data_IF_230568748896
#
_entry.id   IF_230568748896
#
_cell.length_a   1.000
_cell.length_b   1.000
_cell.length_c   1.000
_cell.angle_alpha   90.00
_cell.angle_beta   90.00
_cell.angle_gamma   90.00
#
_symmetry.space_group_name_H-M   'P 1'
#
loop_
_entity.id
_entity.type
_entity.pdbx_description
1 polymer ?
#
# COMPACT_ATOMS: atom_id res chain seq x y z
N UNK A 1 74.61 123.40 -22.11
CA UNK A 1 76.05 122.57 -21.60
C UNK A 1 76.61 121.76 -21.65
N UNK A 2 78.16 121.63 -21.84
CA UNK A 2 78.31 120.18 -21.73
C UNK A 2 78.28 118.48 -22.34
N UNK A 3 78.58 118.37 -23.76
CA UNK A 3 79.90 118.62 -24.13
C UNK A 3 81.20 117.34 -24.07
N UNK A 4 80.91 116.40 -24.72
CA UNK A 4 82.60 115.73 -24.34
C UNK A 4 82.33 114.77 -25.65
N UNK A 5 83.60 115.22 -26.46
CA UNK A 5 84.40 114.03 -27.62
C UNK A 5 84.70 112.89 -26.97
N UNK A 6 85.48 111.87 -27.54
CA UNK A 6 85.45 111.40 -29.13
C UNK A 6 85.31 110.30 -29.25
N UNK A 7 85.50 109.25 -30.29
CA UNK A 7 86.60 109.71 -31.40
C UNK A 7 85.94 108.45 -32.45
N UNK A 8 87.14 108.78 -34.23
CA UNK A 8 86.88 107.54 -34.66
C UNK A 8 88.08 107.29 -35.14
N UNK A 9 88.63 105.80 -34.73
CA UNK A 9 90.09 105.16 -35.42
C UNK A 9 89.82 104.76 -36.72
N UNK A 10 90.94 105.76 -37.76
CA UNK A 10 90.79 104.91 -38.92
C UNK A 10 92.06 103.57 -38.70
N UNK A 11 91.90 102.70 -39.11
CA UNK A 11 92.77 101.73 -38.93
C UNK A 11 93.36 101.62 -40.36
N UNK A 12 94.54 101.85 -40.91
CA UNK A 12 94.77 101.08 -42.36
C UNK A 12 94.91 99.96 -42.71
N UNK A 13 94.40 99.70 -43.37
CA UNK A 13 94.33 98.55 -44.18
C UNK A 13 96.19 98.20 -44.65
N UNK A 14 96.24 96.90 -44.54
CA UNK A 14 97.77 96.65 -44.96
C UNK A 14 97.90 95.35 -46.03
N UNK A 15 98.51 95.38 -47.01
CA UNK A 15 98.43 94.44 -48.11
C UNK A 15 98.82 92.94 -47.57
N UNK A 16 97.86 91.61 -48.29
CA UNK A 16 98.82 90.44 -47.95
C UNK A 16 99.90 89.81 -48.47
N UNK A 17 100.40 89.56 -47.88
CA UNK A 17 101.68 88.75 -48.53
C UNK A 17 101.26 87.59 -49.18
N UNK A 18 102.16 87.16 -50.60
CA UNK A 18 101.62 85.89 -51.17
C UNK A 18 101.48 84.79 -50.54
N UNK A 19 101.99 84.37 -49.60
CA UNK A 19 101.99 83.01 -48.65
C UNK A 19 100.55 82.86 -47.59
N UNK A 20 100.32 83.96 -47.42
CA UNK A 20 99.11 84.42 -46.52
C UNK A 20 98.06 83.52 -47.50
N UNK A 21 97.99 84.01 -48.70
CA UNK A 21 97.01 83.90 -49.36
C UNK A 21 96.69 82.15 -49.55
N UNK A 22 97.70 81.62 -50.19
CA UNK A 22 97.75 79.96 -49.63
C UNK A 22 97.60 79.45 -48.82
N UNK A 23 97.90 80.07 -47.29
CA UNK A 23 97.25 79.49 -46.18
C UNK A 23 95.63 79.69 -45.61
N UNK A 24 95.07 81.06 -46.94
CA UNK A 24 93.53 81.10 -46.66
C UNK A 24 93.07 80.10 -47.37
N UNK A 25 93.51 79.60 -48.56
CA UNK A 25 92.68 78.43 -49.02
C UNK A 25 93.18 77.43 -48.92
N UNK A 26 94.11 77.01 -48.04
CA UNK A 26 94.32 75.91 -47.67
C UNK A 26 93.30 75.72 -46.01
N UNK A 27 93.15 76.64 -45.31
CA UNK A 27 92.03 77.00 -44.14
C UNK A 27 90.23 76.52 -45.15
N UNK A 28 90.14 77.46 -46.12
CA UNK A 28 88.81 77.25 -47.12
C UNK A 28 88.72 75.79 -47.29
N UNK A 29 89.91 75.33 -47.74
CA UNK A 29 89.33 73.56 -48.76
C UNK A 29 88.92 72.69 -47.34
N UNK A 30 90.51 72.78 -45.67
CA UNK A 30 89.67 72.17 -45.31
C UNK A 30 87.92 72.62 -44.52
N UNK A 31 87.77 73.80 -44.30
CA UNK A 31 86.86 74.00 -43.88
C UNK A 31 85.46 73.46 -44.80
N UNK A 32 85.70 73.93 -46.01
CA UNK A 32 84.53 72.94 -47.16
C UNK A 32 84.66 71.33 -46.67
N UNK A 33 85.61 70.53 -46.77
CA UNK A 33 85.80 68.85 -46.18
C UNK A 33 84.79 69.08 -45.20
N UNK A 34 84.97 69.83 -44.03
CA UNK A 34 84.51 69.12 -42.73
C UNK A 34 83.02 69.46 -42.97
N UNK A 35 82.63 70.13 -43.63
CA UNK A 35 81.25 70.68 -44.22
C UNK A 35 80.50 69.51 -44.94
N UNK A 36 81.25 69.14 -45.76
CA UNK A 36 81.06 67.97 -46.58
C UNK A 36 80.79 66.73 -45.91
N UNK A 37 81.76 66.57 -44.73
CA UNK A 37 81.63 65.31 -44.26
C UNK A 37 80.96 65.65 -43.28
N UNK A 38 79.97 66.95 -42.49
CA UNK A 38 79.19 67.08 -41.74
C UNK A 38 77.76 66.67 -42.12
N UNK A 39 77.87 67.49 -43.18
CA UNK A 39 76.72 67.29 -44.52
C UNK A 39 76.32 65.58 -44.44
N UNK A 40 77.24 64.91 -44.94
CA UNK A 40 76.95 63.72 -45.03
C UNK A 40 76.89 62.62 -44.02
N UNK A 41 77.49 63.00 -42.42
CA UNK A 41 77.16 62.02 -41.58
C UNK A 41 75.76 62.97 -41.10
N UNK A 42 75.24 63.52 -41.20
CA UNK A 42 73.81 64.39 -41.45
C UNK A 42 72.64 63.79 -41.96
N UNK A 43 72.86 63.26 -43.01
CA UNK A 43 72.30 62.52 -44.06
C UNK A 43 72.34 61.00 -43.90
N UNK A 44 73.37 60.93 -43.11
CA UNK A 44 73.31 59.48 -42.64
C UNK A 44 72.53 59.20 -41.36
N UNK A 45 72.87 59.94 -40.48
CA UNK A 45 72.24 59.60 -39.19
C UNK A 45 70.50 60.11 -39.41
N UNK A 46 70.20 60.65 -40.20
CA UNK A 46 69.10 61.38 -40.52
C UNK A 46 68.44 59.71 -41.36
N UNK A 47 68.75 59.53 -42.33
CA UNK A 47 68.41 58.10 -42.88
C UNK A 47 68.27 56.87 -41.67
N UNK A 48 69.42 56.75 -40.77
CA UNK A 48 69.48 55.68 -39.72
C UNK A 48 67.53 56.20 -38.38
N UNK A 49 67.67 56.82 -38.73
CA UNK A 49 66.69 57.91 -37.54
C UNK A 49 65.56 57.41 -37.92
N UNK A 50 65.46 57.75 -39.44
CA UNK A 50 64.17 57.45 -40.40
C UNK A 50 64.09 56.14 -40.13
N UNK A 51 64.23 54.96 -40.47
CA UNK A 51 64.29 53.69 -40.29
C UNK A 51 64.24 53.27 -38.97
N UNK A 52 64.40 53.62 -38.20
CA UNK A 52 64.39 53.14 -36.50
C UNK A 52 63.19 53.93 -36.38
N UNK A 53 62.96 54.60 -36.71
CA UNK A 53 61.52 55.41 -36.29
C UNK A 53 60.56 54.41 -37.15
N UNK A 54 60.59 54.01 -38.72
CA UNK A 54 59.58 53.02 -39.32
C UNK A 54 59.67 51.62 -38.63
N UNK A 55 60.83 51.32 -38.47
CA UNK A 55 60.70 49.94 -37.35
C UNK A 55 59.89 49.92 -36.39
N UNK A 56 60.40 50.97 -35.18
CA UNK A 56 59.12 51.79 -34.19
C UNK A 56 57.97 51.88 -34.40
N UNK A 57 57.64 52.35 -35.45
CA UNK A 57 55.86 52.56 -35.82
C UNK A 57 55.51 51.11 -36.09
N UNK A 58 55.89 49.93 -37.07
CA UNK A 58 55.65 48.60 -37.03
C UNK A 58 55.14 48.01 -36.20
N UNK A 59 56.52 47.63 -35.16
CA UNK A 59 56.12 47.00 -33.80
C UNK A 59 55.37 48.01 -33.17
N UNK A 60 55.00 49.09 -32.83
CA UNK A 60 53.90 49.85 -32.14
C UNK A 60 52.67 49.10 -32.99
N UNK A 61 52.37 49.14 -34.04
CA UNK A 61 51.33 48.44 -35.09
C UNK A 61 51.01 47.22 -34.64
N UNK A 62 51.82 46.31 -34.66
CA UNK A 62 52.24 45.08 -33.97
C UNK A 62 52.10 44.46 -32.90
N UNK A 63 52.45 45.11 -32.07
CA UNK A 63 51.85 44.79 -30.58
C UNK A 63 50.48 45.41 -30.45
N UNK A 64 50.25 46.93 -30.75
CA UNK A 64 48.52 47.53 -30.52
C UNK A 64 48.16 46.08 -31.37
N UNK A 65 47.78 45.49 -32.10
CA UNK A 65 47.10 44.71 -33.19
C UNK A 65 47.19 42.91 -32.14
N UNK A 66 47.96 42.89 -31.88
CA UNK A 66 48.48 42.04 -30.95
C UNK A 66 47.49 41.82 -29.36
N UNK A 67 47.91 43.43 -28.60
CA UNK A 67 46.96 43.35 -27.54
C UNK A 67 45.41 43.69 -27.82
N UNK A 68 44.64 44.05 -28.94
CA UNK A 68 43.68 44.00 -29.31
C UNK A 68 43.41 42.47 -29.83
N UNK A 69 43.68 41.61 -30.72
CA UNK A 69 43.70 40.56 -30.61
C UNK A 69 43.65 39.34 -28.96
N UNK A 70 44.52 39.76 -28.29
CA UNK A 70 44.57 39.56 -26.83
C UNK A 70 43.65 39.62 -26.41
N UNK A 71 42.87 40.90 -26.05
CA UNK A 71 41.77 41.21 -25.19
C UNK A 71 39.67 40.98 -25.63
N UNK A 72 39.72 40.56 -27.32
CA UNK A 72 39.10 39.93 -28.23
C UNK A 72 38.94 38.85 -27.45
N UNK A 73 40.30 38.04 -27.76
CA UNK A 73 40.22 36.53 -26.73
C UNK A 73 39.97 36.71 -25.28
N UNK A 74 40.36 37.24 -24.60
CA UNK A 74 40.12 37.27 -22.94
C UNK A 74 38.49 37.60 -22.84
N UNK A 75 38.09 38.41 -23.53
CA UNK A 75 36.61 38.89 -23.84
C UNK A 75 35.68 37.71 -24.01
N UNK A 76 36.02 36.88 -25.05
CA UNK A 76 34.89 36.12 -25.78
C UNK A 76 35.28 34.83 -24.88
N UNK A 77 36.23 34.31 -24.00
CA UNK A 77 36.68 33.80 -23.32
C UNK A 77 35.84 33.98 -22.03
N UNK A 78 35.81 35.49 -21.57
CA UNK A 78 34.86 35.49 -20.21
C UNK A 78 33.46 35.61 -20.48
N UNK A 79 32.97 35.65 -21.57
CA UNK A 79 31.23 35.32 -21.86
C UNK A 79 31.09 33.62 -22.14
N UNK A 80 32.08 33.34 -22.71
CA UNK A 80 31.78 31.63 -22.21
C UNK A 80 31.95 31.15 -21.11
N UNK A 81 33.06 31.61 -20.17
CA UNK A 81 33.13 31.05 -19.09
C UNK A 81 31.64 31.42 -17.76
N UNK A 82 31.13 32.55 -18.44
CA UNK A 82 29.59 33.18 -18.11
C UNK A 82 28.58 32.56 -18.40
N UNK A 83 28.80 31.97 -19.92
CA UNK A 83 27.65 31.32 -20.23
C UNK A 83 27.64 29.40 -19.82
N UNK A 84 29.03 28.99 -19.79
CA UNK A 84 28.74 27.77 -19.11
C UNK A 84 28.55 27.21 -17.80
N UNK A 85 28.87 28.76 -16.76
CA UNK A 85 28.57 28.76 -15.33
C UNK A 85 26.65 29.12 -15.06
N UNK A 86 26.00 29.89 -16.24
CA UNK A 86 25.08 29.66 -16.33
C UNK A 86 24.30 28.40 -16.34
N UNK A 87 24.29 28.04 -17.58
CA UNK A 87 23.62 26.82 -18.22
C UNK A 87 24.13 25.52 -17.44
N UNK A 88 25.27 25.60 -16.22
CA UNK A 88 25.03 24.77 -15.17
C UNK A 88 24.36 25.28 -13.92
N UNK A 89 23.99 25.87 -13.53
CA UNK A 89 23.23 26.92 -12.62
C UNK A 89 21.60 26.35 -13.26
N UNK A 90 21.90 26.19 -14.08
CA UNK A 90 20.14 25.51 -14.61
C UNK A 90 20.75 24.46 -14.69
N UNK A 91 21.26 23.75 -15.28
CA UNK A 91 21.07 21.95 -15.08
C UNK A 91 20.80 21.75 -14.04
N UNK A 92 21.53 22.35 -12.68
CA UNK A 92 21.72 21.64 -11.46
C UNK A 92 20.74 22.30 -10.74
N UNK A 93 19.35 23.22 -11.47
CA UNK A 93 18.45 23.39 -11.02
C UNK A 93 17.31 22.48 -11.29
N UNK A 94 17.10 22.39 -12.63
CA UNK A 94 16.53 21.20 -13.09
C UNK A 94 16.35 19.85 -13.02
N UNK A 95 17.88 19.84 -12.31
CA UNK A 95 18.14 18.37 -11.94
C UNK A 95 17.54 18.36 -10.33
N UNK A 96 17.48 19.23 -9.45
CA UNK A 96 16.69 19.23 -8.21
C UNK A 96 15.24 19.39 -8.49
N UNK A 97 14.74 19.89 -9.28
CA UNK A 97 13.37 19.68 -9.62
C UNK A 97 12.76 18.37 -10.41
N UNK A 98 13.60 17.86 -11.07
CA UNK A 98 13.73 16.35 -11.25
C UNK A 98 13.46 15.12 -10.24
N UNK A 99 14.29 15.56 -9.37
CA UNK A 99 14.89 14.48 -7.89
C UNK A 99 13.26 14.84 -6.93
N UNK A 100 13.03 16.20 -6.99
CA UNK A 100 11.67 16.45 -6.08
C UNK A 100 10.58 16.00 -6.81
N UNK A 101 9.86 16.00 -8.17
CA UNK A 101 9.14 15.25 -9.22
C UNK A 101 9.61 14.07 -8.77
N UNK A 102 10.15 13.29 -9.06
CA UNK A 102 10.66 11.97 -8.47
C UNK A 102 10.67 11.07 -7.34
N UNK A 103 10.44 11.97 -6.40
CA UNK A 103 10.15 12.04 -5.04
C UNK A 103 8.88 11.40 -4.65
N UNK A 104 8.32 12.84 -5.14
CA UNK A 104 6.51 12.90 -4.89
C UNK A 104 5.85 12.10 -6.18
N UNK A 105 6.71 11.40 -7.28
CA UNK A 105 6.06 10.10 -7.66
C UNK A 105 6.46 8.85 -6.90
N UNK A 106 7.06 8.89 -6.60
CA UNK A 106 7.46 7.56 -5.71
C UNK A 106 6.91 7.36 -4.00
N UNK A 107 6.36 8.46 -3.76
CA UNK A 107 5.70 8.65 -2.82
C UNK A 107 4.20 8.07 -3.20
N UNK A 108 3.34 9.02 -3.93
CA UNK A 108 2.24 8.74 -4.64
C UNK A 108 2.28 7.49 -4.80
N UNK A 109 2.97 6.49 -5.70
CA UNK A 109 2.79 5.31 -6.09
C UNK A 109 3.08 4.45 -4.94
N UNK A 110 4.08 4.34 -3.90
CA UNK A 110 3.85 3.64 -2.11
C UNK A 110 2.40 3.63 -1.83
N UNK A 111 2.14 5.33 -1.71
CA UNK A 111 0.53 5.40 -0.99
C UNK A 111 -1.06 4.69 -1.99
N UNK A 112 -0.34 4.46 -3.26
CA UNK A 112 -1.52 3.40 -4.10
C UNK A 112 -1.04 2.24 -3.80
N UNK A 113 0.11 1.97 -3.78
CA UNK A 113 0.30 0.69 -3.72
C UNK A 113 -0.05 -0.17 -2.14
N UNK A 114 -0.09 0.90 -0.95
CA UNK A 114 -0.52 0.28 0.21
C UNK A 114 -2.42 0.85 0.02
N UNK A 115 -2.86 1.29 -0.98
CA UNK A 115 -4.27 1.43 -0.73
C UNK A 115 -4.69 0.05 -1.54
N UNK A 116 -4.07 -0.49 -2.31
CA UNK A 116 -4.32 -1.28 -3.28
C UNK A 116 -3.94 -2.65 -2.28
N UNK A 117 -3.32 -2.82 -1.82
CA UNK A 117 -3.09 -4.25 -0.27
C UNK A 117 -3.75 -3.96 0.61
N UNK A 118 -4.34 -2.88 0.96
CA UNK A 118 -5.15 -2.41 1.51
C UNK A 118 -6.57 -3.29 1.48
N UNK A 119 -6.94 -2.60 0.22
CA UNK A 119 -8.43 -3.49 -0.54
C UNK A 119 -8.13 -4.85 -0.72
N UNK A 120 -7.30 -5.37 -0.91
CA UNK A 120 -6.87 -6.34 -0.95
C UNK A 120 -7.63 -7.62 0.33
N UNK A 121 -6.78 -7.01 1.15
CA UNK A 121 -7.23 -7.87 2.57
C UNK A 121 -8.73 -7.50 2.87
N UNK A 122 -9.28 -6.50 2.61
CA UNK A 122 -10.69 -6.41 2.70
C UNK A 122 -11.49 -7.04 1.82
N UNK A 123 -10.84 -7.23 0.70
CA UNK A 123 -11.74 -8.17 -0.21
C UNK A 123 -11.54 -9.34 -0.09
N UNK A 124 -10.50 -10.00 0.55
CA UNK A 124 -10.50 -11.47 0.92
C UNK A 124 -11.16 -11.34 1.98
N UNK A 125 -10.95 -10.82 2.85
CA UNK A 125 -11.82 -10.71 4.50
C UNK A 125 -13.71 -10.81 3.81
N UNK A 126 -13.86 -10.22 3.29
CA UNK A 126 -15.39 -10.24 2.57
C UNK A 126 -15.81 -11.29 1.85
N UNK A 127 -14.62 -11.70 0.86
CA UNK A 127 -15.20 -13.33 0.54
C UNK A 127 -15.36 -14.47 1.54
N UNK A 128 -14.26 -14.38 2.52
CA UNK A 128 -14.03 -15.23 3.65
C UNK A 128 -15.31 -15.15 4.42
N UNK A 129 -16.25 -14.34 4.80
CA UNK A 129 -17.43 -13.85 5.09
C UNK A 129 -18.42 -14.03 4.66
N UNK A 130 -18.86 -13.85 3.12
CA UNK A 130 -19.20 -14.36 2.55
C UNK A 130 -19.68 -16.31 2.71
N UNK A 131 -18.63 -16.59 2.11
CA UNK A 131 -18.17 -18.45 2.68
C UNK A 131 -18.95 -19.00 3.88
N UNK A 132 -18.65 -17.71 4.91
CA UNK A 132 -19.00 -18.70 6.32
C UNK A 132 -20.79 -18.80 6.14
N UNK A 133 -21.40 -17.10 5.63
CA UNK A 133 -22.75 -16.60 5.44
C UNK A 133 -23.17 -17.75 4.82
N UNK A 134 -22.99 -18.06 3.57
CA UNK A 134 -23.48 -19.00 2.91
C UNK A 134 -23.30 -20.67 2.83
N UNK A 135 -22.34 -21.17 3.96
CA UNK A 135 -21.95 -22.27 4.52
C UNK A 135 -23.40 -22.37 5.63
N UNK A 136 -23.15 -21.51 6.47
CA UNK A 136 -24.19 -21.41 7.77
C UNK A 136 -25.72 -21.11 7.02
N UNK A 137 -26.14 -20.67 5.69
CA UNK A 137 -27.34 -19.90 5.23
C UNK A 137 -27.73 -21.62 4.74
N UNK A 138 -26.67 -22.25 4.21
CA UNK A 138 -26.85 -23.66 3.54
C UNK A 138 -26.95 -24.80 4.96
N UNK A 139 -26.24 -24.94 5.83
CA UNK A 139 -26.95 -25.61 6.94
C UNK A 139 -28.02 -25.71 7.44
N UNK A 140 -28.37 -23.83 7.56
CA UNK A 140 -29.71 -23.75 8.16
C UNK A 140 -30.68 -24.24 7.47
N UNK A 141 -30.55 -24.20 5.86
CA UNK A 141 -31.72 -24.69 4.50
C UNK A 141 -31.21 -25.84 4.89
N UNK A 142 -30.96 -26.72 5.13
CA UNK A 142 -30.66 -28.19 5.29
C UNK A 142 -31.50 -28.78 6.10
N UNK A 143 -31.22 -28.07 7.59
CA UNK A 143 -32.31 -28.23 9.10
C UNK A 143 -33.62 -27.70 8.32
N UNK A 144 -33.51 -26.67 7.62
CA UNK A 144 -35.32 -26.54 6.93
C UNK A 144 -36.24 -27.75 6.85
N UNK A 145 -34.96 -28.16 5.27
CA UNK A 145 -35.09 -29.08 4.61
C UNK A 145 -35.39 -30.78 4.73
N UNK A 146 -34.48 -31.03 5.62
CA UNK A 146 -34.23 -32.68 6.06
C UNK A 146 -34.67 -32.47 7.77
N UNK A 147 -34.92 -31.48 8.66
CA UNK A 147 -35.08 -31.45 9.74
C UNK A 147 -33.62 -31.82 10.55
N UNK A 148 -33.73 -30.77 11.43
CA UNK A 148 -32.31 -31.12 12.41
C UNK A 148 -32.76 -31.12 13.99
N UNK A 149 -32.24 -31.94 14.84
CA UNK A 149 -32.39 -32.31 16.29
C UNK A 149 -31.16 -31.79 16.74
N UNK A 150 -31.16 -31.51 18.55
CA UNK A 150 -29.79 -30.71 19.33
C UNK A 150 -29.02 -31.78 19.30
N UNK A 151 -28.14 -32.47 19.37
CA UNK A 151 -26.88 -33.28 19.57
C UNK A 151 -27.54 -34.30 20.76
N UNK A 152 -27.77 -35.59 20.53
CA UNK A 152 -27.72 -36.48 21.21
C UNK A 152 -29.38 -36.76 20.74
N UNK A 153 -30.26 -36.32 19.76
CA UNK A 153 -31.34 -36.61 19.54
C UNK A 153 -31.42 -37.17 18.37
N UNK A 154 -32.62 -38.08 17.92
CA UNK A 154 -32.63 -38.77 16.79
C UNK A 154 -33.50 -38.22 16.50
N UNK A 155 -33.90 -37.66 14.61
CA UNK A 155 -34.83 -37.40 14.37
C UNK A 155 -35.52 -38.46 14.04
N UNK A 156 -37.08 -38.65 14.21
CA UNK A 156 -37.92 -39.74 13.70
C UNK A 156 -39.08 -38.71 12.35
N UNK A 157 -38.86 -38.92 11.07
CA UNK A 157 -39.69 -37.74 10.54
C UNK A 157 -39.13 -36.82 10.87
N UNK A 158 -40.22 -36.11 11.45
CA UNK A 158 -40.32 -34.63 12.02
C UNK A 158 -40.18 -33.84 13.66
N UNK A 159 -39.91 -34.90 13.75
CA UNK A 159 -39.75 -35.19 15.32
C UNK A 159 -38.73 -35.52 15.85
N UNK A 160 -37.84 -35.16 16.80
CA UNK A 160 -36.80 -34.95 17.96
C UNK A 160 -36.96 -35.91 18.73
N UNK A 161 -36.74 -37.12 18.56
CA UNK A 161 -36.90 -38.19 19.75
C UNK A 161 -35.09 -38.43 20.44
N UNK A 162 -35.31 -38.22 22.44
CA UNK A 162 -34.79 -38.88 22.88
C UNK A 162 -34.55 -40.03 23.58
N UNK A 163 -33.69 -41.23 23.67
CA UNK A 163 -33.47 -42.35 24.52
C UNK A 163 -32.70 -42.14 25.56
N UNK A 164 -33.32 -42.42 26.63
CA UNK A 164 -32.19 -42.29 27.82
C UNK A 164 -31.36 -43.72 28.13
N UNK A 165 -29.75 -42.92 28.29
CA UNK A 165 -29.02 -44.39 28.15
C UNK A 165 -28.97 -45.08 29.43
N UNK A 166 -28.93 -46.47 29.56
CA UNK A 166 -28.96 -47.40 30.66
C UNK A 166 -28.48 -46.92 31.92
N UNK A 167 -27.70 -46.08 31.89
CA UNK A 167 -26.85 -45.59 33.27
C UNK A 167 -28.07 -44.45 33.80
N UNK A 168 -29.35 -43.75 33.19
CA UNK A 168 -30.16 -42.98 33.78
C UNK A 168 -31.61 -43.31 33.70
N UNK A 169 -32.06 -44.66 33.92
CA UNK A 169 -33.13 -45.42 34.22
C UNK A 169 -33.42 -44.64 35.50
N UNK A 170 -34.68 -44.23 35.52
CA UNK A 170 -35.79 -43.50 36.07
C UNK A 170 -37.20 -44.24 36.46
N UNK A 171 -37.64 -43.89 37.41
CA UNK A 171 -39.46 -44.38 37.43
C UNK A 171 -40.04 -43.79 36.37
N UNK A 172 -41.64 -43.69 36.12
CA UNK A 172 -42.26 -42.80 34.92
C UNK A 172 -42.14 -41.54 35.52
N UNK A 173 -42.55 -41.50 37.03
CA UNK A 173 -42.60 -39.91 37.50
C UNK A 173 -41.62 -38.87 37.37
N UNK A 174 -40.06 -39.97 37.82
CA UNK A 174 -38.92 -38.81 37.34
C UNK A 174 -38.83 -39.00 36.17
N UNK A 175 -38.89 -40.05 34.80
CA UNK A 175 -39.00 -39.75 33.94
C UNK A 175 -39.47 -38.57 33.27
N UNK A 176 -41.07 -38.35 33.89
CA UNK A 176 -41.66 -36.96 33.49
C UNK A 176 -41.34 -35.75 34.05
N UNK A 177 -40.61 -35.83 35.29
CA UNK A 177 -40.11 -34.70 35.31
C UNK A 177 -38.77 -34.33 34.78
N UNK A 178 -38.24 -35.15 34.40
CA UNK A 178 -37.03 -34.85 33.44
C UNK A 178 -37.21 -34.46 32.34
N UNK A 179 -38.48 -35.14 31.36
CA UNK A 179 -38.85 -34.35 30.01
C UNK A 179 -39.01 -32.69 30.51
N UNK A 180 -40.18 -32.28 31.95
CA UNK A 180 -40.48 -30.90 31.66
C UNK A 180 -39.47 -30.29 32.02
N UNK A 181 -38.35 -30.73 33.16
CA UNK A 181 -36.75 -30.25 32.96
C UNK A 181 -36.05 -29.76 31.36
N UNK A 182 -36.37 -30.56 30.61
CA UNK A 182 -35.43 -30.71 29.14
C UNK A 182 -36.86 -29.91 28.18
N UNK A 183 -37.69 -29.63 28.40
CA UNK A 183 -38.13 -28.33 27.26
C UNK A 183 -39.28 -29.89 26.76
N UNK A 184 -39.39 -30.82 27.11
CA UNK A 184 -39.78 -32.28 26.57
C UNK A 184 -41.11 -32.85 27.07
N UNK A 185 -41.38 -33.90 26.19
CA UNK A 185 -42.43 -34.85 27.02
C UNK A 185 -42.43 -36.31 26.83
N UNK A 186 -42.67 -37.36 27.97
CA UNK A 186 -42.62 -38.60 27.52
C UNK A 186 -43.60 -39.06 26.42
N UNK A 187 -43.31 -39.92 25.49
CA UNK A 187 -43.40 -40.31 24.14
C UNK A 187 -45.15 -40.60 24.45
N UNK A 188 -46.20 -39.75 23.60
CA UNK A 188 -47.05 -40.05 23.04
C UNK A 188 -47.32 -40.52 21.44
N UNK A 189 -47.75 -42.20 21.39
CA UNK A 189 -47.66 -42.70 20.16
C UNK A 189 -48.30 -41.53 18.82
N UNK A 190 -49.68 -41.19 19.23
CA UNK A 190 -50.68 -41.22 17.95
C UNK A 190 -49.55 -39.82 17.61
N UNK A 191 -49.82 -39.81 16.42
CA UNK A 191 -50.74 -40.82 15.45
C UNK A 191 -49.53 -42.41 14.79
N UNK A 192 -48.47 -42.49 15.29
CA UNK A 192 -47.97 -43.34 14.62
C UNK A 192 -47.92 -44.94 15.25
N UNK A 193 -47.94 -45.86 14.61
CA UNK A 193 -47.40 -47.04 15.87
C UNK A 193 -46.67 -47.20 16.76
N UNK A 194 -46.65 -48.32 17.25
CA UNK A 194 -45.20 -48.33 18.53
C UNK A 194 -44.54 -49.17 17.60
N UNK A 195 -44.78 -50.06 17.06
CA UNK A 195 -43.64 -50.22 15.62
C UNK A 195 -42.74 -49.37 14.69
N UNK A 196 -43.68 -48.49 14.36
CA UNK A 196 -42.53 -47.75 13.31
C UNK A 196 -41.43 -46.91 13.89
N UNK A 197 -42.34 -46.63 15.58
CA UNK A 197 -41.48 -46.20 16.39
C UNK A 197 -40.22 -47.30 17.07
N UNK A 198 -39.94 -48.28 16.64
CA UNK A 198 -39.29 -48.80 18.05
C UNK A 198 -38.34 -49.28 16.33
N UNK A 199 -38.70 -49.90 15.08
CA UNK A 199 -38.19 -50.16 14.29
C UNK A 199 -37.55 -49.35 13.71
N UNK A 200 -37.67 -47.83 13.61
CA UNK A 200 -36.79 -46.87 13.30
C UNK A 200 -36.04 -45.72 14.32
N UNK A 201 -35.63 -46.42 15.52
CA UNK A 201 -35.33 -45.66 17.25
C UNK A 201 -34.50 -46.39 17.20
N UNK A 202 -35.15 -47.27 18.08
CA UNK A 202 -34.26 -48.56 18.78
C UNK A 202 -33.51 -49.67 18.31
N UNK A 203 -31.65 -50.11 18.62
CA UNK A 203 -31.13 -50.97 17.68
C UNK A 203 -32.36 -52.33 18.15
N UNK A 204 -32.21 -53.18 16.91
CA UNK A 204 -33.36 -54.34 17.13
C UNK A 204 -33.44 -55.29 18.08
N UNK A 205 -32.80 -55.38 18.80
CA UNK A 205 -32.07 -56.11 19.81
C UNK A 205 -32.48 -56.27 21.17
N UNK A 206 -32.98 -54.56 21.45
CA UNK A 206 -33.93 -54.48 22.79
C UNK A 206 -35.21 -54.29 23.04
N UNK A 207 -35.63 -54.71 24.05
CA UNK A 207 -36.97 -55.46 24.46
C UNK A 207 -38.33 -53.88 24.56
N UNK A 208 -39.23 -53.67 23.81
CA UNK A 208 -39.79 -52.15 23.62
C UNK A 208 -40.76 -52.16 25.28
N UNK A 209 -40.50 -53.05 26.26
CA UNK A 209 -40.73 -52.88 27.28
C UNK A 209 -39.90 -52.39 28.40
N UNK A 210 -38.87 -52.39 28.16
CA UNK A 210 -38.10 -51.42 29.15
C UNK A 210 -37.85 -50.11 29.09
N UNK A 211 -38.44 -49.20 28.53
CA UNK A 211 -39.25 -47.78 27.76
C UNK A 211 -40.27 -47.56 28.25
N UNK A 212 -40.10 -46.25 29.40
CA UNK A 212 -41.07 -45.24 29.92
C UNK A 212 -41.84 -44.20 28.86
N UNK A 213 -43.45 -44.38 28.58
CA UNK A 213 -43.91 -43.93 27.63
C UNK A 213 -44.87 -43.12 27.93
N UNK A 214 -45.66 -41.64 27.68
CA UNK A 214 -46.34 -40.74 27.85
C UNK A 214 -47.74 -41.15 28.44
N UNK A 215 -47.89 -42.22 29.10
CA UNK A 215 -49.44 -42.86 28.83
C UNK A 215 -49.71 -43.27 30.70
N UNK A 216 -50.88 -42.51 31.20
CA UNK A 216 -51.13 -41.93 32.65
C UNK A 216 -52.32 -42.79 32.61
N UNK A 217 -52.18 -43.04 33.88
CA UNK A 217 -53.67 -43.52 34.62
C UNK A 217 -54.38 -42.19 35.58
N UNK A 218 -55.43 -41.93 35.31
CA UNK A 218 -56.05 -40.61 35.69
C UNK A 218 -57.70 -41.01 35.84
N UNK A 219 -58.16 -40.14 37.18
CA UNK A 219 -60.14 -40.50 37.23
C UNK A 219 -60.79 -39.57 36.51
N UNK A 220 -61.29 -40.36 36.10
CA UNK A 220 -63.01 -39.70 34.94
C UNK A 220 -63.72 -39.75 35.59
N UNK A 221 -64.42 -38.39 36.39
CA UNK A 221 -65.51 -38.26 37.03
C UNK A 221 -66.59 -38.54 36.11
N UNK A 222 -66.83 -38.73 34.42
CA UNK A 222 -67.37 -38.81 33.25
C UNK A 222 -67.71 -40.26 33.83
N UNK A 223 -66.87 -41.63 33.85
CA UNK A 223 -66.65 -42.56 33.67
C UNK A 223 -66.60 -43.59 34.91
N UNK A 224 -66.95 -42.79 36.18
CA UNK A 224 -66.75 -43.00 37.45
C UNK A 224 -65.72 -43.89 37.80
N UNK A 225 -64.67 -43.85 37.56
CA UNK A 225 -63.20 -44.69 37.09
C UNK A 225 -62.27 -44.75 36.51
N UNK A 226 -60.92 -45.21 37.02
CA UNK A 226 -59.70 -44.92 36.26
C UNK A 226 -59.78 -44.75 34.79
N UNK A 227 -59.20 -44.38 34.08
CA UNK A 227 -59.31 -44.58 32.56
C UNK A 227 -56.77 -43.94 32.21
N UNK A 228 -57.29 -44.37 31.12
CA UNK A 228 -55.90 -43.92 30.83
C UNK A 228 -55.39 -42.95 29.44
N UNK A 229 -55.36 -41.84 29.85
CA UNK A 229 -54.62 -40.75 29.24
C UNK A 229 -53.44 -40.56 29.07
N UNK A 230 -53.17 -39.87 28.05
CA UNK A 230 -51.89 -39.04 28.00
C UNK A 230 -51.02 -38.13 28.63
N UNK A 231 -49.76 -37.45 28.38
CA UNK A 231 -49.28 -36.49 28.97
C UNK A 231 -49.98 -35.47 28.85
N UNK A 232 -50.42 -35.28 27.49
CA UNK A 232 -51.24 -33.98 27.57
C UNK A 232 -52.82 -34.31 27.53
N UNK A 233 -53.35 -34.73 28.12
CA UNK A 233 -54.57 -35.16 28.94
C UNK A 233 -55.25 -35.32 27.06
N UNK A 234 -54.89 -36.01 26.49
CA UNK A 234 -55.87 -36.67 26.08
C UNK A 234 -56.30 -37.72 25.93
N UNK A 235 -57.35 -38.36 25.74
CA UNK A 235 -58.06 -39.77 26.08
C UNK A 235 -57.16 -40.94 24.90
N UNK A 236 -56.77 -41.91 26.06
CA UNK A 236 -56.13 -43.57 25.17
C UNK A 236 -57.67 -43.76 24.80
N UNK A 237 -57.81 -43.82 23.28
CA UNK A 237 -58.56 -44.19 22.53
C UNK A 237 -58.68 -46.05 22.15
N UNK A 238 -57.33 -46.52 22.49
CA UNK A 238 -56.88 -47.80 22.44
C UNK A 238 -57.71 -48.44 21.18
N UNK A 239 -56.72 -47.68 20.22
CA UNK A 239 -56.82 -48.36 18.48
C UNK A 239 -56.60 -49.85 18.31
N UNK A 240 -57.72 -50.27 17.48
CA UNK A 240 -58.05 -51.66 17.30
C UNK A 240 -57.15 -52.08 16.03
N UNK A 241 -56.05 -52.51 15.86
CA UNK A 241 -55.46 -53.09 14.64
C UNK A 241 -55.44 -54.86 15.23
N UNK A 242 -56.87 -54.90 14.50
CA UNK A 242 -57.40 -56.33 14.81
C UNK A 242 -56.65 -57.96 14.01
N UNK A 243 -55.50 -57.80 14.05
CA UNK A 243 -54.67 -58.85 13.50
C UNK A 243 -53.20 -59.44 14.16
N UNK A 244 -52.74 -58.71 15.13
CA UNK A 244 -51.68 -58.69 15.97
C UNK A 244 -51.28 -58.75 17.26
N UNK A 245 -52.28 -59.11 17.92
CA UNK A 245 -52.67 -59.73 19.31
C UNK A 245 -52.67 -60.80 19.63
N UNK A 246 -51.41 -61.54 18.98
CA UNK A 246 -51.35 -62.93 19.41
C UNK A 246 -49.61 -63.53 20.13
N UNK A 247 -49.33 -62.24 20.45
CA UNK A 247 -47.87 -62.51 21.05
C UNK A 247 -47.84 -61.16 21.69
N UNK A 248 -47.30 -60.95 22.85
CA UNK A 248 -46.94 -59.91 23.64
C UNK A 248 -48.37 -58.26 23.53
N UNK A 249 -49.15 -58.58 24.43
CA UNK A 249 -49.80 -57.82 25.44
C UNK A 249 -50.08 -56.27 25.17
N UNK A 250 -50.98 -56.00 25.56
CA UNK A 250 -52.09 -54.80 25.44
C UNK A 250 -51.27 -53.59 25.75
N UNK A 251 -51.23 -52.42 25.34
CA UNK A 251 -50.35 -51.34 26.53
C UNK A 251 -51.07 -50.97 27.49
N UNK A 252 -52.27 -51.74 27.92
CA UNK A 252 -52.57 -51.27 29.34
C UNK A 252 -51.71 -52.07 30.44
N UNK A 253 -51.62 -53.02 29.70
CA UNK A 253 -50.53 -54.73 30.18
C UNK A 253 -48.86 -54.28 30.36
N UNK A 254 -48.58 -53.25 29.07
CA UNK A 254 -47.38 -52.96 29.10
C UNK A 254 -47.24 -52.00 30.11
N UNK A 255 -47.95 -50.69 30.50
CA UNK A 255 -47.73 -50.25 31.86
C UNK A 255 -47.52 -50.68 33.12
N UNK A 256 -48.24 -51.88 32.98
CA UNK A 256 -48.69 -52.59 34.79
C UNK A 256 -47.58 -53.66 34.97
N UNK A 257 -46.24 -54.05 33.71
CA UNK A 257 -45.35 -55.19 33.51
C UNK A 257 -44.02 -54.12 34.11
N UNK A 258 -43.95 -52.99 33.50
CA UNK A 258 -42.93 -52.36 33.51
C UNK A 258 -41.92 -52.22 34.77
N UNK A 259 -40.47 -52.77 35.28
CA UNK A 259 -40.04 -52.39 35.93
C UNK A 259 -39.51 -50.97 36.55
N UNK A 260 -39.84 -51.05 38.02
CA UNK A 260 -39.47 -49.61 38.92
C UNK A 260 -38.37 -48.77 38.14
N UNK A 261 -37.49 -49.26 37.53
CA UNK A 261 -36.69 -48.68 36.88
C UNK A 261 -36.46 -48.61 35.62
N UNK A 262 -36.60 -48.20 34.22
CA UNK A 262 -36.80 -48.30 33.22
C UNK A 262 -36.12 -47.35 32.48
N UNK A 263 -35.45 -47.33 31.33
CA UNK A 263 -34.95 -46.49 29.95
C UNK A 263 -36.63 -45.77 30.07
N UNK A 264 -36.44 -44.17 29.17
CA UNK A 264 -37.64 -43.59 28.71
C UNK A 264 -37.27 -42.55 27.75
N UNK A 265 -38.20 -42.57 26.85
CA UNK A 265 -38.42 -41.85 25.50
C UNK A 265 -38.90 -40.39 25.83
N UNK A 266 -37.86 -39.17 25.83
CA UNK A 266 -38.36 -37.73 25.65
C UNK A 266 -39.11 -37.84 24.18
N UNK A 267 -39.90 -36.53 24.08
CA UNK A 267 -40.16 -36.33 22.53
C UNK A 267 -40.27 -35.14 22.40
N UNK A 268 -39.82 -34.17 21.72
CA UNK A 268 -39.79 -32.66 22.22
C UNK A 268 -40.99 -32.06 21.69
N UNK A 269 -41.44 -31.16 22.73
CA UNK A 269 -42.84 -30.55 22.69
C UNK A 269 -43.09 -29.76 21.76
N UNK A 270 -42.00 -29.20 20.90
CA UNK A 270 -42.24 -27.94 19.70
C UNK A 270 -42.13 -28.99 18.38
N UNK A 271 -42.47 -28.32 17.05
CA UNK A 271 -41.60 -28.34 16.34
C UNK A 271 -39.94 -27.83 16.22
N UNK A 272 -38.93 -27.95 16.23
CA UNK A 272 -37.68 -27.37 15.75
C UNK A 272 -37.79 -26.34 14.59
N UNK A 273 -38.42 -25.54 15.74
CA UNK A 273 -38.15 -23.97 14.91
C UNK A 273 -36.50 -23.53 15.37
N UNK A 274 -35.82 -23.26 14.34
CA UNK A 274 -34.73 -23.20 14.14
C UNK A 274 -34.34 -21.21 14.72
#
# INVERSE_FOLDING_TARGET
>A
MEGKDWSYHHGCLREPDRRTWYAILALLATCLFLLATAIGLGVRYGQVSQQLQRESQNHVAQSSLLAQRLGTLEESLSVSQKLLREAERDLRLTRRALEESWRDANRTQRQLGDQVRQADRNLTHLKQEKEQVERALGEATSCQQMGCCPHGWELFRWKCLWVSPPSERKSWRKSKEDCQARSSQLLILKPWSARELWDGVIARDEEPNKYWIGLQITWSAKKKGWVYTWVDDTPYEGVESSQWIRKERHIRTFVRRQPALSNHFLVERGHCRS
#
